data_IF_425585706485
#
_entry.id   IF_425585706485
#
_cell.length_a   1.000
_cell.length_b   1.000
_cell.length_c   1.000
_cell.angle_alpha   90.00
_cell.angle_beta   90.00
_cell.angle_gamma   90.00
#
_symmetry.space_group_name_H-M   'P 1'
#
loop_
_entity.id
_entity.type
_entity.pdbx_description
1 polymer ?
#
# COMPACT_ATOMS: atom_id res chain seq x y z
N UNK A 1 -1.30 -50.54 -5.32
CA UNK A 1 -0.15 -49.18 -5.09
C UNK A 1 -1.28 -48.01 -5.68
N UNK A 2 -2.01 -47.27 -4.59
CA UNK A 2 -2.55 -45.80 -4.97
C UNK A 2 -2.30 -45.08 -3.73
N UNK A 3 -0.63 -44.46 -4.13
CA UNK A 3 -0.67 -42.98 -3.61
C UNK A 3 -1.50 -41.86 -3.67
N UNK A 4 -2.56 -41.39 -2.72
CA UNK A 4 -2.91 -40.28 -3.44
C UNK A 4 -2.77 -39.30 -2.66
N UNK A 5 -1.58 -38.52 -4.03
CA UNK A 5 -0.77 -37.15 -3.56
C UNK A 5 -1.88 -36.19 -3.42
N UNK A 6 -2.64 -35.95 -2.12
CA UNK A 6 -3.82 -34.84 -2.19
C UNK A 6 -2.86 -34.19 -2.33
N UNK A 7 -3.05 -33.15 -3.35
CA UNK A 7 -2.59 -31.48 -2.75
C UNK A 7 -1.59 -30.92 -1.79
N UNK A 8 -0.52 -30.34 -1.88
CA UNK A 8 -0.38 -30.12 -1.00
C UNK A 8 -0.44 -28.77 -1.29
N UNK A 9 -1.78 -28.49 -0.42
CA UNK A 9 -2.12 -26.43 -0.67
C UNK A 9 -0.94 -25.63 0.41
N UNK A 10 -0.29 -24.90 0.17
CA UNK A 10 0.49 -23.90 0.12
C UNK A 10 0.33 -23.69 1.81
N UNK A 11 1.01 -24.40 2.73
CA UNK A 11 0.93 -24.27 4.13
C UNK A 11 0.88 -22.90 4.24
N UNK A 12 0.00 -21.98 4.35
CA UNK A 12 0.09 -20.21 4.91
C UNK A 12 0.96 -20.47 6.00
N UNK A 13 2.06 -20.21 6.39
CA UNK A 13 2.73 -19.96 7.47
C UNK A 13 1.42 -19.64 8.16
N UNK A 14 1.42 -20.27 9.61
CA UNK A 14 0.09 -20.52 10.95
C UNK A 14 1.53 -19.22 11.46
N UNK A 15 1.30 -18.11 10.59
CA UNK A 15 1.62 -16.94 11.46
C UNK A 15 0.41 -16.46 12.03
N UNK A 16 0.52 -16.39 13.75
CA UNK A 16 -0.61 -15.82 14.19
C UNK A 16 -0.87 -14.30 13.42
N UNK A 17 -2.22 -14.38 12.94
CA UNK A 17 -2.99 -12.91 12.64
C UNK A 17 -2.72 -11.94 13.85
N UNK A 18 -1.92 -10.98 13.21
CA UNK A 18 -1.64 -9.98 13.64
C UNK A 18 -2.56 -8.52 13.42
N UNK A 19 -3.27 -7.69 14.45
CA UNK A 19 -4.05 -6.90 13.68
C UNK A 19 -3.63 -5.52 13.00
N UNK A 20 -4.22 -5.10 12.19
CA UNK A 20 -3.62 -3.62 11.61
C UNK A 20 -3.12 -3.15 12.62
N UNK A 21 -3.81 -2.64 13.52
CA UNK A 21 -3.10 -1.97 14.96
C UNK A 21 -2.23 -1.99 15.72
N UNK A 22 -1.73 -3.39 15.68
CA UNK A 22 -0.65 -3.92 16.25
C UNK A 22 0.80 -3.64 15.52
N UNK A 23 0.02 -4.26 14.01
CA UNK A 23 1.01 -3.72 13.24
C UNK A 23 1.84 -2.61 13.06
N UNK A 24 0.96 -1.77 13.44
CA UNK A 24 1.12 -0.20 13.34
C UNK A 24 2.04 0.13 14.29
N UNK A 25 1.50 -0.06 15.57
CA UNK A 25 2.74 -0.17 16.42
C UNK A 25 3.63 -0.42 16.46
N UNK A 26 4.18 -1.39 15.64
CA UNK A 26 5.34 -1.93 16.29
C UNK A 26 6.19 -1.05 14.94
N UNK A 27 5.39 -0.78 14.36
CA UNK A 27 6.49 0.28 13.33
C UNK A 27 6.47 1.49 13.47
N UNK A 28 6.21 1.50 14.83
CA UNK A 28 5.98 3.38 15.01
C UNK A 28 4.96 4.18 14.00
N UNK A 29 4.09 3.38 13.48
CA UNK A 29 3.37 4.53 12.64
C UNK A 29 1.85 4.68 13.25
N UNK A 30 2.05 6.27 13.09
CA UNK A 30 0.95 7.01 14.32
C UNK A 30 -0.17 7.03 13.14
N UNK A 31 -1.25 7.19 13.45
CA UNK A 31 -2.64 7.84 12.70
C UNK A 31 -2.87 9.00 12.60
N UNK A 32 -3.43 9.31 10.91
CA UNK A 32 -3.06 10.46 10.52
C UNK A 32 -4.58 11.23 11.20
N UNK A 33 -4.63 12.48 11.80
CA UNK A 33 -5.49 12.53 13.01
C UNK A 33 -6.15 14.11 11.68
N UNK A 34 -5.23 14.44 10.91
CA UNK A 34 -5.74 15.63 9.99
C UNK A 34 -5.12 15.38 8.93
N UNK A 35 -5.98 16.49 7.77
CA UNK A 35 -4.83 16.54 6.61
C UNK A 35 -3.29 16.89 6.57
N UNK A 36 -3.22 17.74 7.33
CA UNK A 36 -1.74 18.29 7.43
C UNK A 36 -0.76 17.68 8.04
N UNK A 37 -1.13 16.46 8.41
CA UNK A 37 -0.26 15.34 8.79
C UNK A 37 0.13 14.40 8.25
N UNK A 38 -0.69 14.49 6.24
CA UNK A 38 -0.05 14.51 5.19
C UNK A 38 0.95 15.29 4.58
N UNK A 39 0.90 16.36 5.09
CA UNK A 39 1.77 17.64 4.36
C UNK A 39 3.31 17.28 4.02
N UNK A 40 3.67 17.03 2.95
CA UNK A 40 5.24 16.96 3.32
C UNK A 40 5.96 18.18 2.88
N UNK A 41 6.66 19.03 3.08
CA UNK A 41 7.06 20.19 2.55
C UNK A 41 8.56 19.45 1.79
N UNK A 42 8.41 20.61 1.10
CA UNK A 42 9.36 20.22 -0.59
C UNK A 42 9.50 18.59 -0.79
N UNK A 43 7.69 18.16 -1.05
CA UNK A 43 8.30 16.52 -1.69
C UNK A 43 8.10 16.98 -3.14
N UNK A 44 8.38 18.60 -3.56
CA UNK A 44 8.22 18.80 -5.42
C UNK A 44 8.88 20.08 -4.96
N UNK A 45 10.16 19.93 -5.89
CA UNK A 45 11.19 21.24 -6.09
C UNK A 45 10.51 22.14 -6.58
N UNK A 46 9.27 22.25 -7.45
CA UNK A 46 8.89 23.42 -8.18
C UNK A 46 7.05 22.86 -8.53
N UNK A 47 6.63 23.90 -8.46
CA UNK A 47 4.80 24.21 -9.16
C UNK A 47 4.79 23.13 -10.40
N UNK A 48 6.08 23.37 -11.32
CA UNK A 48 5.83 22.45 -12.88
C UNK A 48 6.00 21.39 -12.51
N UNK A 49 6.97 20.98 -10.91
CA UNK A 49 7.11 19.37 -11.03
C UNK A 49 5.85 18.79 -10.88
N UNK A 50 5.14 19.29 -9.64
CA UNK A 50 3.78 18.74 -9.50
C UNK A 50 2.60 19.10 -10.20
N UNK A 51 2.81 19.83 -11.22
CA UNK A 51 1.84 19.77 -12.32
C UNK A 51 2.15 18.62 -13.46
N UNK A 52 3.75 18.28 -13.69
CA UNK A 52 3.40 17.05 -14.87
C UNK A 52 3.42 16.20 -13.61
N UNK A 53 3.70 15.53 -12.49
CA UNK A 53 3.51 14.81 -11.81
C UNK A 53 1.55 14.57 -11.90
N UNK A 54 0.74 16.11 -11.71
CA UNK A 54 -0.59 15.61 -11.37
C UNK A 54 -0.87 15.05 -13.14
N UNK A 55 -0.93 15.43 -14.26
CA UNK A 55 -0.55 15.42 -15.32
C UNK A 55 -0.37 13.75 -16.31
N UNK A 56 0.26 13.26 -15.03
CA UNK A 56 0.72 11.84 -15.58
C UNK A 56 -0.40 11.09 -14.81
N UNK A 57 -0.67 11.32 -13.65
CA UNK A 57 -1.69 10.41 -12.70
C UNK A 57 -3.34 10.46 -12.83
N UNK A 58 -3.13 11.98 -13.69
CA UNK A 58 -4.28 11.63 -14.56
C UNK A 58 -4.49 11.05 -15.78
N UNK A 59 -4.09 10.77 -16.28
CA UNK A 59 -4.00 10.04 -17.84
C UNK A 59 -3.73 8.70 -17.04
N UNK A 60 -2.90 8.08 -16.43
CA UNK A 60 -3.08 6.98 -15.55
C UNK A 60 -4.51 6.61 -15.41
N UNK A 61 -5.19 7.38 -14.54
CA UNK A 61 -6.40 7.01 -13.74
C UNK A 61 -7.75 6.79 -15.06
N UNK A 62 -7.47 7.73 -15.82
CA UNK A 62 -7.98 7.42 -17.15
C UNK A 62 -7.92 6.18 -18.24
N UNK A 63 -6.81 5.69 -18.29
CA UNK A 63 -6.59 4.40 -18.80
C UNK A 63 -7.11 3.45 -18.61
N UNK A 64 -6.79 3.21 -17.04
CA UNK A 64 -7.73 2.23 -15.89
C UNK A 64 -9.12 2.38 -16.52
N UNK A 65 -9.86 3.23 -16.75
CA UNK A 65 -11.02 3.03 -17.15
C UNK A 65 -11.65 3.19 -18.14
N UNK A 66 -10.78 2.47 -19.07
CA UNK A 66 -11.20 2.39 -20.78
C UNK A 66 -11.00 0.86 -20.77
#
# INVERSE_FOLDING_TARGET
MTSSSAEQTPRWSTAEHVPAEEMARRQGIRPIATIDDLARPHLFESDEELDDFLADLHASRRAGAA
#
